data_IF_851418077584
#
_entry.id   IF_851418077584
#
_cell.length_a   1.000
_cell.length_b   1.000
_cell.length_c   1.000
_cell.angle_alpha   90.00
_cell.angle_beta   90.00
_cell.angle_gamma   90.00
#
_symmetry.space_group_name_H-M   'P 1'
#
loop_
_entity.id
_entity.type
_entity.pdbx_description
1 polymer ?
#
# COMPACT_ATOMS: atom_id res chain seq x y z
N UNK A 1 58.16 2.85 -14.57
CA UNK A 1 56.61 3.71 -14.54
C UNK A 1 55.87 2.55 -14.94
N UNK A 2 55.49 1.83 -13.67
CA UNK A 2 54.64 0.90 -13.94
C UNK A 2 53.38 0.29 -12.79
N UNK A 3 53.66 1.45 -11.76
CA UNK A 3 52.56 1.39 -10.82
C UNK A 3 51.54 1.96 -10.99
N UNK A 4 51.42 2.84 -11.70
CA UNK A 4 50.23 4.04 -11.35
C UNK A 4 48.80 3.63 -12.47
N UNK A 5 49.18 2.42 -12.94
CA UNK A 5 48.13 1.97 -13.90
C UNK A 5 47.07 0.62 -13.16
N UNK A 6 47.49 0.83 -12.31
CA UNK A 6 46.69 -0.56 -11.06
C UNK A 6 45.59 0.52 -10.34
N UNK A 7 45.78 1.87 -10.20
CA UNK A 7 44.98 2.29 -9.03
C UNK A 7 43.56 3.13 -9.86
N UNK A 8 43.19 3.03 -10.98
CA UNK A 8 42.18 3.46 -11.73
C UNK A 8 41.26 2.40 -11.97
N UNK A 9 41.55 1.43 -12.28
CA UNK A 9 40.23 0.62 -12.31
C UNK A 9 40.21 -0.06 -11.18
N UNK A 10 40.70 0.16 -10.44
CA UNK A 10 39.16 -0.09 -9.01
C UNK A 10 38.18 0.75 -8.21
N UNK A 11 38.67 2.24 -8.94
CA UNK A 11 37.53 2.81 -9.31
C UNK A 11 36.02 3.14 -9.57
N UNK A 12 36.09 1.79 -10.84
CA UNK A 12 35.38 1.84 -11.58
C UNK A 12 33.94 0.75 -11.46
N UNK A 13 34.58 -0.05 -10.84
CA UNK A 13 34.16 -1.37 -10.09
C UNK A 13 33.22 -1.02 -9.10
N UNK A 14 33.02 0.10 -8.49
CA UNK A 14 31.99 -0.12 -6.82
C UNK A 14 31.29 0.84 -7.33
N UNK A 15 30.40 1.23 -8.98
CA UNK A 15 29.53 2.00 -9.29
C UNK A 15 28.45 1.34 -9.42
N UNK A 16 28.40 -0.01 -9.62
CA UNK A 16 27.41 -0.67 -10.27
C UNK A 16 26.27 -1.74 -9.71
N UNK A 17 26.43 -0.94 -8.44
CA UNK A 17 25.12 -2.05 -6.85
C UNK A 17 24.06 -1.21 -6.55
N UNK A 18 23.80 0.14 -6.85
CA UNK A 18 22.45 0.98 -7.04
C UNK A 18 21.32 1.21 -7.84
N UNK A 19 20.75 0.09 -8.87
CA UNK A 19 19.56 0.08 -9.37
C UNK A 19 18.79 -0.12 -8.11
N UNK A 20 18.64 1.03 -7.54
CA UNK A 20 17.14 1.21 -6.39
C UNK A 20 15.47 0.95 -7.38
N UNK A 21 15.94 -0.44 -6.74
CA UNK A 21 14.02 -0.64 -7.36
C UNK A 21 13.12 -0.31 -6.20
N UNK A 22 12.68 0.42 -7.52
CA UNK A 22 11.15 1.60 -7.21
C UNK A 22 10.04 0.71 -7.34
N UNK A 23 9.19 0.49 -6.07
CA UNK A 23 8.30 -0.38 -6.47
C UNK A 23 7.13 -0.23 -7.71
N UNK A 24 6.85 -1.02 -8.67
CA UNK A 24 6.27 -0.77 -9.56
C UNK A 24 4.97 0.25 -9.10
N UNK A 25 4.35 1.27 -9.69
CA UNK A 25 3.16 2.08 -9.44
C UNK A 25 2.07 1.50 -9.05
N UNK A 26 0.92 1.61 -8.49
CA UNK A 26 -0.59 0.97 -8.38
C UNK A 26 -0.84 1.14 -10.21
N UNK A 27 -1.33 -0.18 -10.49
CA UNK A 27 -2.32 -0.26 -11.81
C UNK A 27 -3.70 0.40 -11.02
N UNK A 28 -4.61 0.81 -12.69
CA UNK A 28 -5.79 1.31 -12.48
C UNK A 28 -6.52 -0.23 -12.41
N UNK A 29 -6.47 -1.25 -12.85
CA UNK A 29 -6.62 -2.97 -12.50
C UNK A 29 -6.48 -3.05 -10.44
N UNK A 30 -6.17 -2.75 -9.88
CA UNK A 30 -5.60 -2.86 -8.62
C UNK A 30 -6.19 -1.45 -7.30
N UNK A 31 -6.18 -0.93 -8.11
CA UNK A 31 -7.38 -0.09 -7.92
C UNK A 31 -8.56 -0.17 -7.76
N UNK A 32 -8.89 -0.66 -8.78
CA UNK A 32 -10.36 -1.17 -9.08
C UNK A 32 -11.21 -2.40 -8.15
N UNK A 33 -9.71 -3.18 -8.50
CA UNK A 33 -9.89 -4.62 -7.42
C UNK A 33 -9.96 -3.80 -5.95
N UNK A 34 -9.35 -3.56 -5.30
CA UNK A 34 -9.22 -2.58 -4.02
C UNK A 34 -10.65 -2.13 -3.74
N UNK A 35 -11.08 -1.20 -4.42
CA UNK A 35 -11.96 0.02 -4.27
C UNK A 35 -13.83 -0.99 -4.58
N UNK A 36 -13.56 -1.83 -5.38
CA UNK A 36 -14.84 -2.74 -5.40
C UNK A 36 -14.24 -4.07 -5.46
N UNK A 37 -13.52 -4.81 -6.45
CA UNK A 37 -13.33 -5.98 -6.58
C UNK A 37 -13.23 -6.63 -5.12
N UNK A 38 -12.29 -6.55 -4.20
CA UNK A 38 -12.31 -7.31 -2.81
C UNK A 38 -13.67 -7.45 -2.22
N UNK A 39 -14.34 -6.14 -1.46
CA UNK A 39 -16.04 -6.14 -1.37
C UNK A 39 -16.79 -8.22 -1.66
N UNK A 40 -16.68 -7.81 -3.58
CA UNK A 40 -17.45 -8.92 -3.71
C UNK A 40 -16.55 -10.44 -3.93
N UNK A 41 -15.51 -10.43 -3.92
CA UNK A 41 -14.68 -11.35 -3.49
C UNK A 41 -14.77 -12.14 -2.47
N UNK A 42 -14.92 -11.25 -0.99
CA UNK A 42 -15.39 -11.53 0.28
C UNK A 42 -16.39 -12.22 -0.05
N UNK A 43 -17.43 -11.14 -0.08
CA UNK A 43 -19.40 -11.76 -0.22
C UNK A 43 -19.35 -12.88 -0.95
N UNK A 44 -18.35 -13.30 -1.69
CA UNK A 44 -18.91 -14.46 -2.51
C UNK A 44 -18.46 -15.78 -2.39
N UNK A 45 -17.26 -15.57 -1.39
CA UNK A 45 -16.48 -16.35 -1.43
C UNK A 45 -15.21 -17.27 -2.54
N UNK A 46 -15.02 -16.04 -3.11
CA UNK A 46 -14.40 -16.38 -4.34
C UNK A 46 -12.98 -16.30 -4.00
N UNK A 47 -11.88 -17.17 -4.30
CA UNK A 47 -10.49 -17.09 -4.19
C UNK A 47 -9.87 -15.70 -4.62
N UNK A 48 -8.43 -15.62 -4.11
CA UNK A 48 -8.19 -14.61 -4.68
C UNK A 48 -7.39 -14.20 -6.02
N UNK A 49 -7.33 -12.97 -6.80
CA UNK A 49 -7.12 -13.12 -7.86
C UNK A 49 -5.34 -14.02 -8.09
N UNK A 50 -5.15 -14.57 -9.41
CA UNK A 50 -3.98 -15.42 -9.55
C UNK A 50 -3.17 -13.80 -9.27
N UNK A 51 -2.31 -13.86 -9.04
CA UNK A 51 -0.70 -13.16 -9.22
C UNK A 51 -0.74 -11.92 -8.37
N UNK A 52 -2.19 -12.02 -7.15
CA UNK A 52 -2.57 -11.38 -5.81
C UNK A 52 -2.13 -12.00 -4.81
N UNK A 53 -1.55 -11.35 -3.58
CA UNK A 53 -2.41 -11.35 -2.02
C UNK A 53 -2.26 -10.51 -1.11
N UNK A 54 -3.19 -10.68 -0.12
CA UNK A 54 -3.71 -9.51 0.59
C UNK A 54 -3.45 -9.71 2.22
N UNK A 55 -2.67 -8.90 2.36
CA UNK A 55 -1.75 -9.48 3.55
C UNK A 55 -2.67 -7.94 4.96
N UNK A 56 -3.17 -8.98 6.11
CA UNK A 56 -3.77 -7.68 6.77
C UNK A 56 -2.60 -6.95 8.10
N UNK A 57 -1.94 -5.76 7.61
CA UNK A 57 -1.20 -4.86 8.40
C UNK A 57 -1.47 -4.60 10.07
N UNK A 58 -2.75 -4.10 9.92
CA UNK A 58 -3.89 -3.34 11.13
C UNK A 58 -4.74 -3.75 11.20
N UNK A 59 -5.65 -3.49 12.43
CA UNK A 59 -6.81 -3.54 12.87
C UNK A 59 -6.85 -2.31 13.66
N UNK A 60 -7.84 -1.22 14.07
CA UNK A 60 -7.47 -0.55 14.81
C UNK A 60 -8.96 0.47 14.85
N UNK A 61 -9.33 0.68 15.72
CA UNK A 61 -11.14 0.63 16.54
C UNK A 61 -11.01 2.66 17.17
N UNK A 62 -11.48 3.19 16.60
CA UNK A 62 -11.59 4.44 17.02
C UNK A 62 -12.69 5.13 17.23
N UNK A 63 -13.34 5.69 18.54
CA UNK A 63 -14.44 5.96 18.51
C UNK A 63 -15.75 4.95 17.91
N UNK A 64 -16.55 4.43 17.05
CA UNK A 64 -17.43 4.03 16.23
C UNK A 64 -16.99 3.66 15.08
N UNK A 65 -15.94 3.73 14.61
CA UNK A 65 -15.21 3.66 13.26
C UNK A 65 -13.95 2.43 14.02
N UNK A 66 -14.03 1.16 12.99
CA UNK A 66 -12.94 -0.10 13.02
C UNK A 66 -11.95 0.33 11.48
N UNK A 67 -11.26 0.63 11.21
CA UNK A 67 -9.96 0.52 10.23
C UNK A 67 -9.15 -0.49 10.50
N UNK A 68 -9.70 -1.39 9.31
CA UNK A 68 -8.53 -2.65 8.78
C UNK A 68 -7.68 -1.93 7.70
N UNK A 69 -6.14 -1.95 8.25
CA UNK A 69 -5.44 -1.69 7.16
C UNK A 69 -4.72 -3.10 6.58
N UNK A 70 -4.71 -3.38 5.06
CA UNK A 70 -4.23 -4.29 4.39
C UNK A 70 -3.14 -3.73 2.90
N UNK A 71 -2.39 -4.26 3.07
CA UNK A 71 -1.60 -4.35 1.07
C UNK A 71 -1.89 -5.31 0.68
N UNK A 72 -1.94 -5.20 -0.69
CA UNK A 72 -1.79 -5.90 -1.95
C UNK A 72 -0.83 -5.89 -2.21
N UNK A 73 -0.25 -6.98 -2.78
CA UNK A 73 1.08 -7.35 -2.49
C UNK A 73 0.93 -8.41 -4.11
N UNK A 74 1.67 -8.24 -5.18
CA UNK A 74 2.05 -8.76 -6.08
C UNK A 74 2.71 -10.10 -6.24
N UNK A 75 2.25 -11.43 -6.11
CA UNK A 75 3.23 -12.23 -6.12
C UNK A 75 4.37 -12.72 -6.41
N UNK A 76 4.60 -12.03 -7.67
CA UNK A 76 5.38 -13.00 -8.78
C UNK A 76 6.70 -11.60 -8.51
N UNK A 77 6.26 -10.43 -7.82
CA UNK A 77 7.64 -9.83 -8.24
C UNK A 77 7.88 -9.37 -6.01
N UNK A 78 6.73 -9.96 -5.52
CA UNK A 78 7.30 -9.55 -4.09
C UNK A 78 7.10 -8.34 -3.27
N UNK A 79 6.22 -7.44 -4.30
CA UNK A 79 5.91 -5.88 -4.27
C UNK A 79 4.52 -5.53 -3.37
N UNK A 80 4.60 -4.53 -2.66
CA UNK A 80 3.78 -4.10 -2.44
C UNK A 80 2.92 -3.06 -3.30
N UNK A 81 1.52 -3.40 -4.11
CA UNK A 81 0.75 -2.91 -5.12
C UNK A 81 0.44 -1.42 -4.40
N UNK A 82 -0.27 -1.80 -3.15
CA UNK A 82 -1.23 -0.37 -2.93
C UNK A 82 -1.45 -0.82 -1.61
N UNK A 83 -1.99 -0.01 -0.66
CA UNK A 83 -2.41 0.01 0.63
C UNK A 83 -3.96 -0.12 0.41
N UNK A 84 -4.78 -1.09 1.19
CA UNK A 84 -6.22 -0.92 1.57
C UNK A 84 -6.80 -0.94 3.07
N UNK A 85 -7.21 0.28 3.07
CA UNK A 85 -8.05 0.96 3.81
C UNK A 85 -10.31 0.41 4.06
N UNK A 86 -10.02 -0.40 4.91
CA UNK A 86 -11.45 -0.86 5.05
C UNK A 86 -11.66 -0.54 6.41
N UNK A 87 -12.89 0.59 6.10
CA UNK A 87 -13.73 1.38 7.63
C UNK A 87 -14.88 1.08 7.91
N UNK A 88 -15.17 0.64 9.18
CA UNK A 88 -16.79 -0.18 9.65
C UNK A 88 -17.20 1.08 10.63
N UNK A 89 -17.93 1.44 10.07
CA UNK A 89 -18.93 2.26 10.90
C UNK A 89 -19.84 1.01 11.70
N UNK A 90 -19.49 1.33 13.51
CA UNK A 90 -20.10 0.47 14.70
C UNK A 90 -21.54 0.83 14.77
N UNK A 91 -21.50 1.81 14.17
CA UNK A 91 -23.09 2.63 14.36
C UNK A 91 -24.09 2.48 13.51
N UNK A 92 -23.77 2.44 11.95
CA UNK A 92 -24.72 1.68 10.97
C UNK A 92 -23.81 0.58 10.17
N UNK A 93 -23.06 -0.50 10.27
CA UNK A 93 -22.72 -1.30 9.67
C UNK A 93 -22.30 -1.61 8.66
N UNK A 94 -21.99 0.27 8.14
CA UNK A 94 -21.30 0.50 6.43
C UNK A 94 -19.75 0.41 6.64
N UNK A 95 -19.87 -0.73 5.42
CA UNK A 95 -18.51 -0.89 5.23
C UNK A 95 -17.48 -0.17 4.14
N UNK A 96 -16.45 0.24 3.92
CA UNK A 96 -16.22 1.55 3.02
C UNK A 96 -14.68 0.89 2.41
N UNK A 97 -14.03 0.68 1.21
CA UNK A 97 -13.21 0.20 0.70
C UNK A 97 -12.36 1.17 0.16
N UNK A 98 -11.07 1.57 0.57
CA UNK A 98 -10.27 2.60 0.05
C UNK A 98 -9.16 2.04 -0.60
N UNK A 99 -8.48 2.38 -1.52
CA UNK A 99 -6.53 2.40 -1.91
C UNK A 99 -6.42 3.44 -1.72
N UNK A 100 -5.29 2.83 -1.18
CA UNK A 100 -3.97 4.64 -1.14
C UNK A 100 -2.93 4.07 -1.97
N UNK A 101 -3.18 4.49 -3.07
CA UNK A 101 -2.49 3.66 -4.28
C UNK A 101 -0.98 4.58 -4.01
N UNK A 102 0.07 4.05 -4.85
CA UNK A 102 1.32 4.04 -4.80
C UNK A 102 2.30 4.46 -6.49
N UNK A 103 2.58 5.99 -6.49
CA UNK A 103 2.80 6.24 -7.64
C UNK A 103 2.84 6.55 -8.82
N UNK A 104 1.10 6.51 -9.15
CA UNK A 104 0.84 7.02 -9.81
C UNK A 104 0.20 8.15 -9.32
N UNK A 105 0.08 9.66 -10.23
CA UNK A 105 -0.46 10.33 -9.96
C UNK A 105 -2.14 10.82 -10.56
N UNK A 106 -2.39 9.58 -11.19
CA UNK A 106 -4.06 10.03 -11.39
C UNK A 106 -4.73 9.25 -10.71
N UNK A 107 -4.35 8.44 -9.94
CA UNK A 107 -5.01 7.27 -8.97
C UNK A 107 -5.36 8.26 -7.58
N UNK A 108 -3.80 8.42 -7.35
CA UNK A 108 -3.67 9.50 -6.21
C UNK A 108 -4.98 11.11 -6.38
N UNK A 109 -4.87 11.24 -7.35
CA UNK A 109 -6.35 12.20 -7.67
C UNK A 109 -7.73 12.00 -7.59
N UNK A 110 -7.48 10.54 -7.73
CA UNK A 110 -9.21 9.54 -7.56
C UNK A 110 -9.28 9.62 -5.91
N UNK A 111 -8.26 8.98 -5.48
CA UNK A 111 -8.44 9.01 -3.95
C UNK A 111 -8.54 10.02 -3.19
N UNK A 112 -7.93 11.15 -4.22
CA UNK A 112 -8.73 12.57 -2.92
C UNK A 112 -9.73 13.12 -3.33
N UNK A 113 -10.43 12.85 -4.70
CA UNK A 113 -11.77 13.12 -5.10
C UNK A 113 -12.66 12.26 -4.46
N UNK A 114 -12.34 10.88 -4.22
CA UNK A 114 -13.21 10.10 -3.39
C UNK A 114 -13.47 10.67 -2.00
N UNK A 115 -12.41 11.02 -1.39
CA UNK A 115 -12.41 11.71 0.14
C UNK A 115 -13.13 12.57 0.10
N UNK A 116 -13.16 13.95 -0.89
CA UNK A 116 -14.03 15.01 -1.24
C UNK A 116 -15.81 14.47 -0.88
N UNK A 117 -16.07 13.69 -1.45
CA UNK A 117 -17.26 12.98 -1.60
C UNK A 117 -17.66 12.59 -0.04
N UNK A 118 -16.83 12.49 0.69
CA UNK A 118 -17.62 12.13 2.30
C UNK A 118 -17.67 13.40 3.14
N UNK A 119 -18.93 13.09 4.40
CA UNK A 119 -19.10 14.24 4.74
C UNK A 119 -18.04 14.04 6.60
N UNK A 120 -17.91 15.09 7.03
CA UNK A 120 -17.55 15.43 8.14
C UNK A 120 -17.31 14.24 9.23
N UNK A 121 -18.73 13.61 9.22
CA UNK A 121 -18.73 12.49 10.00
C UNK A 121 -17.55 10.91 9.67
N UNK A 122 -17.57 11.07 8.63
CA UNK A 122 -16.29 9.95 8.51
C UNK A 122 -14.73 10.75 8.13
N UNK A 123 -14.93 11.34 7.09
CA UNK A 123 -13.74 12.14 6.94
C UNK A 123 -13.02 12.83 8.49
N UNK A 124 -13.09 12.98 9.42
CA UNK A 124 -12.45 13.59 10.70
C UNK A 124 -11.92 12.72 11.38
N UNK A 125 -12.53 11.57 11.62
CA UNK A 125 -12.21 10.32 12.65
C UNK A 125 -10.93 9.44 11.29
N UNK A 126 -11.08 9.15 9.92
CA UNK A 126 -9.97 9.03 9.06
C UNK A 126 -8.81 9.43 9.11
N UNK A 127 -8.74 11.13 9.11
CA UNK A 127 -7.90 11.94 8.98
C UNK A 127 -7.30 11.93 10.32
N UNK A 128 -7.69 11.94 11.28
CA UNK A 128 -6.97 11.87 12.92
C UNK A 128 -6.25 10.20 12.96
N UNK A 129 -7.05 9.08 12.63
CA UNK A 129 -6.89 7.98 12.15
C UNK A 129 -5.54 7.87 11.37
N UNK A 130 -5.24 8.18 10.30
CA UNK A 130 -4.04 8.30 9.59
C UNK A 130 -3.21 9.20 9.68
N UNK A 131 -3.31 9.97 10.89
CA UNK A 131 -2.53 10.79 11.29
C UNK A 131 -1.61 10.36 12.99
N UNK A 132 -2.72 9.74 13.24
CA UNK A 132 -1.94 9.48 14.70
C UNK A 132 -1.58 8.26 14.73
N UNK A 133 -2.04 6.94 13.72
CA UNK A 133 -1.04 6.27 13.47
C UNK A 133 -0.34 5.95 12.63
N UNK A 134 -0.19 6.85 12.05
CA UNK A 134 0.77 7.02 10.44
C UNK A 134 2.01 6.03 10.71
N UNK A 135 3.18 6.69 11.90
CA UNK A 135 3.96 5.61 12.91
C UNK A 135 4.24 4.46 12.48
N UNK A 136 3.57 3.72 13.24
CA UNK A 136 3.04 2.66 13.46
C UNK A 136 2.67 1.64 11.87
N UNK A 137 2.00 1.95 11.67
CA UNK A 137 1.63 2.27 10.15
C UNK A 137 2.77 1.74 8.84
N UNK A 138 3.24 3.09 9.11
CA UNK A 138 4.63 2.95 7.93
C UNK A 138 5.67 1.82 8.58
N UNK A 139 5.99 1.62 9.95
CA UNK A 139 6.88 0.45 10.54
C UNK A 139 6.41 -0.54 10.32
N UNK A 140 4.97 -1.18 9.89
CA UNK A 140 4.63 -2.69 9.36
C UNK A 140 4.38 -2.46 8.02
N UNK A 141 4.32 -1.89 7.43
CA UNK A 141 4.82 -1.67 6.02
C UNK A 141 5.97 -1.77 5.49
N UNK A 142 6.92 -1.09 6.25
CA UNK A 142 8.64 -1.12 6.09
C UNK A 142 8.85 -2.36 6.43
N UNK A 143 8.39 -3.32 7.26
CA UNK A 143 8.74 -4.74 7.94
C UNK A 143 8.43 -5.51 6.90
N UNK A 144 7.08 -5.36 6.39
CA UNK A 144 6.55 -6.51 5.39
C UNK A 144 7.52 -6.04 4.03
N UNK A 145 7.58 -4.99 3.87
CA UNK A 145 8.72 -4.72 2.60
C UNK A 145 10.17 -5.47 2.27
N UNK A 146 10.36 -5.43 3.90
CA UNK A 146 11.89 -6.72 4.45
C UNK A 146 11.71 -7.95 4.14
N UNK A 147 9.82 -8.18 4.48
CA UNK A 147 10.19 -9.93 4.29
C UNK A 147 10.10 -10.46 3.15
N UNK A 148 9.34 -9.24 1.88
CA UNK A 148 8.94 -9.73 0.34
C UNK A 148 10.46 -9.66 0.17
N UNK A 149 11.25 -8.70 0.08
CA UNK A 149 12.86 -8.45 -0.62
C UNK A 149 13.80 -9.85 0.02
N UNK A 150 13.38 -10.80 0.79
CA UNK A 150 14.22 -12.33 1.10
C UNK A 150 13.96 -13.25 0.07
#
# INVERSE_FOLDING_TARGET
>A
MKKILFSTVSIFMFCSFLSAQNSSPTTETEYNYITKGYKVQISSGLDMKAGYEVIDISTEKMGTYTYEIKALVRSEKQEISSIMVITTSASWGNKYYFCIPHGDKNLNQKYYNDLILWDKEITTPYAYFMSSKYGEVLSQIVELEKKLKK
#
